data_IF_338235586667
#
_entry.id   IF_338235586667
#
_cell.length_a   1.000
_cell.length_b   1.000
_cell.length_c   1.000
_cell.angle_alpha   90.00
_cell.angle_beta   90.00
_cell.angle_gamma   90.00
#
_symmetry.space_group_name_H-M   'P 1'
#
loop_
_entity.id
_entity.type
_entity.pdbx_description
1 polymer ?
#
# COMPACT_ATOMS: atom_id res chain seq x y z
N UNK A 1 -46.14 4.30 -51.30
CA UNK A 1 -45.76 5.15 -50.71
C UNK A 1 -45.35 4.70 -49.19
N UNK A 2 -46.08 4.01 -48.55
CA UNK A 2 -46.13 3.63 -47.19
C UNK A 2 -44.82 2.41 -47.14
N UNK A 3 -44.39 1.76 -47.97
CA UNK A 3 -43.44 0.39 -48.28
C UNK A 3 -41.82 1.39 -48.58
N UNK A 4 -41.68 2.65 -48.72
CA UNK A 4 -40.40 2.80 -48.59
C UNK A 4 -40.04 4.06 -46.97
N UNK A 5 -41.12 4.27 -46.53
CA UNK A 5 -40.55 4.44 -44.98
C UNK A 5 -41.08 3.30 -43.58
N UNK A 6 -41.18 2.36 -44.05
CA UNK A 6 -40.83 0.75 -43.41
C UNK A 6 -39.58 0.28 -43.37
N UNK A 7 -38.70 0.62 -44.97
CA UNK A 7 -37.63 0.35 -45.47
C UNK A 7 -36.65 1.01 -44.74
N UNK A 8 -37.09 2.32 -44.76
CA UNK A 8 -36.30 3.74 -43.53
C UNK A 8 -36.10 3.25 -42.07
N UNK A 9 -36.94 2.64 -41.49
CA UNK A 9 -37.14 2.41 -39.96
C UNK A 9 -35.96 1.42 -39.91
N UNK A 10 -36.01 0.16 -40.71
CA UNK A 10 -35.35 -1.20 -40.42
C UNK A 10 -33.67 -0.60 -40.77
N UNK A 11 -33.59 0.19 -41.53
CA UNK A 11 -32.13 0.60 -41.84
C UNK A 11 -31.71 1.54 -40.81
N UNK A 12 -32.32 1.81 -39.89
CA UNK A 12 -31.80 3.08 -38.90
C UNK A 12 -31.46 1.59 -37.53
N UNK A 13 -32.20 0.66 -37.57
CA UNK A 13 -31.90 -0.21 -36.31
C UNK A 13 -31.05 -1.07 -36.33
N UNK A 14 -30.12 -1.24 -37.35
CA UNK A 14 -29.07 -2.20 -37.48
C UNK A 14 -27.58 -1.59 -37.13
N UNK A 15 -27.43 -0.71 -36.94
CA UNK A 15 -26.20 -0.07 -36.11
C UNK A 15 -26.29 0.41 -34.91
N UNK A 16 -26.84 -0.60 -33.96
CA UNK A 16 -26.89 -0.79 -32.68
C UNK A 16 -25.68 -1.61 -32.23
N UNK A 17 -24.48 -1.26 -32.22
CA UNK A 17 -23.24 -2.05 -31.24
C UNK A 17 -23.22 -3.43 -31.46
N UNK A 18 -22.30 -3.45 -32.54
CA UNK A 18 -21.77 -4.75 -32.82
C UNK A 18 -19.96 -4.13 -32.57
N UNK A 19 -20.06 -3.66 -30.81
CA UNK A 19 -18.51 -3.12 -31.00
C UNK A 19 -17.93 -4.90 -30.44
N UNK A 20 -17.24 -5.56 -31.01
CA UNK A 20 -16.41 -6.63 -30.97
C UNK A 20 -16.01 -6.26 -29.98
N UNK A 21 -15.65 -6.89 -29.05
CA UNK A 21 -14.19 -7.17 -28.24
C UNK A 21 -12.94 -7.60 -28.69
N UNK A 22 -12.13 -7.05 -29.23
CA UNK A 22 -11.01 -7.56 -29.94
C UNK A 22 -10.35 -7.68 -29.37
N UNK A 23 -9.94 -8.09 -27.67
CA UNK A 23 -9.65 -8.02 -26.21
C UNK A 23 -10.15 -9.07 -26.07
N UNK A 24 -9.75 -10.36 -25.81
CA UNK A 24 -10.56 -11.60 -25.08
C UNK A 24 -10.62 -11.27 -23.53
N UNK A 25 -9.39 -11.12 -22.92
CA UNK A 25 -9.24 -10.72 -21.84
C UNK A 25 -9.28 -9.36 -21.18
N UNK A 26 -9.85 -8.73 -22.15
CA UNK A 26 -9.65 -7.18 -21.60
C UNK A 26 -11.60 -6.81 -21.60
N UNK A 27 -11.71 -6.25 -20.78
CA UNK A 27 -13.16 -5.96 -20.52
C UNK A 27 -13.45 -4.20 -19.70
N UNK A 28 -14.54 -3.38 -20.55
CA UNK A 28 -14.76 -2.28 -20.67
C UNK A 28 -15.71 -2.53 -19.66
N UNK A 29 -16.38 -1.54 -18.79
CA UNK A 29 -17.44 -1.25 -17.93
C UNK A 29 -17.79 0.17 -17.47
N UNK A 30 -18.61 0.76 -17.44
CA UNK A 30 -18.72 1.79 -17.26
C UNK A 30 -17.12 3.29 -17.11
N UNK A 31 -16.40 3.06 -17.83
CA UNK A 31 -15.17 3.69 -18.27
C UNK A 31 -14.04 2.97 -17.66
N UNK A 32 -14.80 1.77 -16.78
CA UNK A 32 -13.62 0.97 -16.10
C UNK A 32 -12.69 0.10 -16.89
N UNK A 33 -11.26 -0.20 -16.68
CA UNK A 33 -10.87 -1.56 -17.25
C UNK A 33 -10.28 -2.27 -16.84
N UNK A 34 -11.11 -3.37 -17.00
CA UNK A 34 -10.88 -4.93 -16.16
C UNK A 34 -10.02 -6.15 -17.22
N UNK A 35 -8.60 -6.37 -16.55
CA UNK A 35 -7.73 -7.51 -17.30
C UNK A 35 -7.86 -8.33 -16.44
N UNK A 36 -8.69 -9.81 -17.16
CA UNK A 36 -9.06 -11.24 -16.41
C UNK A 36 -10.38 -10.69 -15.69
N UNK A 37 -10.80 -10.03 -15.26
CA UNK A 37 -12.05 -9.65 -15.13
C UNK A 37 -13.40 -9.05 -15.83
N UNK A 38 -14.56 -9.57 -15.52
CA UNK A 38 -15.62 -8.81 -16.09
C UNK A 38 -16.18 -7.59 -15.23
N UNK A 39 -15.74 -7.30 -13.72
CA UNK A 39 -16.66 -6.73 -12.74
C UNK A 39 -15.30 -6.06 -12.47
N UNK A 40 -14.85 -4.91 -13.08
CA UNK A 40 -13.73 -4.06 -12.62
C UNK A 40 -14.17 -3.07 -11.80
N UNK A 41 -13.77 -2.94 -10.39
CA UNK A 41 -14.37 -2.42 -9.35
C UNK A 41 -13.40 -0.75 -9.45
N UNK A 42 -11.81 -0.72 -9.46
CA UNK A 42 -11.38 0.30 -9.80
C UNK A 42 -11.11 0.73 -11.06
N UNK A 43 -10.45 2.33 -11.94
CA UNK A 43 -10.42 2.20 -13.14
C UNK A 43 -9.11 1.20 -13.88
N UNK A 44 -8.41 0.90 -13.05
CA UNK A 44 -8.07 -0.64 -14.04
C UNK A 44 -8.15 -1.68 -12.70
N UNK A 45 -8.37 -2.86 -12.67
CA UNK A 45 -8.51 -3.64 -12.31
C UNK A 45 -7.51 -4.99 -12.77
N UNK A 46 -7.03 -5.54 -12.26
CA UNK A 46 -5.94 -6.32 -12.60
C UNK A 46 -6.27 -7.56 -11.98
N UNK A 47 -7.34 -9.25 -13.00
CA UNK A 47 -7.01 -10.22 -12.13
C UNK A 47 -6.10 -11.41 -12.30
N UNK A 48 -4.61 -10.96 -11.58
CA UNK A 48 -3.94 -11.31 -12.19
C UNK A 48 -2.59 -11.16 -11.81
N UNK A 49 -1.11 -11.18 -12.57
CA UNK A 49 -0.18 -10.80 -12.07
C UNK A 49 0.26 -9.77 -13.22
N UNK A 50 0.49 -8.28 -12.75
CA UNK A 50 1.23 -7.39 -13.36
C UNK A 50 2.88 -7.82 -13.45
N UNK A 51 3.82 -8.13 -14.70
CA UNK A 51 4.95 -7.88 -14.76
C UNK A 51 5.45 -6.67 -15.86
N UNK A 52 6.35 -5.77 -14.82
CA UNK A 52 6.72 -4.32 -15.39
C UNK A 52 7.88 -3.70 -14.67
N UNK A 53 8.78 -3.10 -15.59
CA UNK A 53 9.80 -2.76 -14.57
C UNK A 53 10.05 -2.07 -13.83
N UNK A 54 9.31 -0.86 -13.88
CA UNK A 54 8.41 -0.08 -12.62
C UNK A 54 7.61 0.18 -12.39
N UNK A 55 6.98 0.71 -11.07
CA UNK A 55 5.93 1.24 -10.97
C UNK A 55 6.37 2.21 -10.14
N UNK A 56 5.51 4.00 -10.51
CA UNK A 56 5.25 4.46 -9.98
C UNK A 56 4.31 4.77 -8.97
N UNK A 57 4.43 5.38 -7.50
CA UNK A 57 3.34 5.78 -6.62
C UNK A 57 3.33 6.83 -6.24
N UNK A 58 2.37 7.84 -6.67
CA UNK A 58 2.12 8.84 -5.88
C UNK A 58 1.76 9.11 -4.52
N UNK A 59 2.62 9.72 -4.01
CA UNK A 59 2.06 9.77 -2.27
C UNK A 59 1.53 11.26 -1.82
N UNK A 60 0.77 11.25 -3.09
CA UNK A 60 -0.21 12.99 -2.02
C UNK A 60 -1.32 12.64 -1.72
N UNK A 61 -1.04 13.26 -0.76
CA UNK A 61 -2.12 13.20 0.86
C UNK A 61 -1.52 12.01 1.78
N UNK A 62 -0.62 11.32 1.36
CA UNK A 62 0.21 10.18 2.34
C UNK A 62 1.52 11.05 3.09
N UNK A 63 1.50 10.85 4.34
CA UNK A 63 2.97 11.34 4.95
C UNK A 63 4.67 10.04 5.36
N UNK A 64 5.15 10.65 5.01
CA UNK A 64 6.12 9.94 4.65
C UNK A 64 6.87 9.82 6.13
N UNK A 65 7.47 8.66 6.90
CA UNK A 65 7.58 8.22 8.34
C UNK A 65 8.64 9.01 9.27
N UNK A 66 9.02 10.20 8.29
CA UNK A 66 9.97 11.14 8.74
C UNK A 66 9.94 11.54 10.12
N UNK A 67 8.79 11.55 10.69
CA UNK A 67 8.45 11.86 11.76
C UNK A 67 8.86 10.64 12.90
N UNK A 68 9.24 9.63 12.69
CA UNK A 68 10.24 8.90 13.35
C UNK A 68 11.02 9.38 14.25
N UNK A 69 12.30 9.92 13.19
CA UNK A 69 13.33 10.11 13.48
C UNK A 69 13.00 12.04 14.13
N UNK A 70 12.17 12.79 13.37
CA UNK A 70 11.51 14.18 14.10
C UNK A 70 11.33 14.00 15.84
N UNK A 71 10.68 13.00 15.31
CA UNK A 71 9.97 12.75 17.11
C UNK A 71 10.99 12.17 17.95
N UNK A 72 12.33 11.02 18.14
CA UNK A 72 13.41 10.91 18.23
C UNK A 72 14.47 12.13 18.65
N UNK A 73 14.47 12.94 17.56
CA UNK A 73 15.48 13.98 17.41
C UNK A 73 15.01 15.23 18.27
N UNK A 74 14.10 15.80 18.51
CA UNK A 74 12.94 16.95 18.49
C UNK A 74 12.38 16.94 19.75
N UNK A 75 11.66 15.66 19.67
CA UNK A 75 10.89 15.58 20.97
C UNK A 75 9.11 15.36 20.62
N UNK A 76 8.65 15.71 19.25
CA UNK A 76 7.73 15.92 18.37
C UNK A 76 7.95 16.21 16.87
N UNK A 77 6.47 15.42 16.19
CA UNK A 77 6.72 16.06 15.04
C UNK A 77 5.91 16.42 14.53
N UNK A 78 5.65 17.40 13.20
CA UNK A 78 4.31 17.95 12.45
C UNK A 78 4.16 16.88 11.37
N UNK A 79 4.72 15.98 11.21
CA UNK A 79 3.93 15.31 9.88
C UNK A 79 3.07 14.33 10.46
N UNK A 80 3.44 13.95 12.15
CA UNK A 80 2.40 12.98 12.76
C UNK A 80 2.60 13.33 13.97
N UNK A 81 2.03 14.68 14.75
CA UNK A 81 1.55 14.71 15.78
C UNK A 81 0.84 13.52 17.06
N UNK A 82 0.54 12.40 16.62
CA UNK A 82 0.27 11.69 17.05
C UNK A 82 0.74 10.41 17.41
N UNK A 83 2.25 10.31 16.86
CA UNK A 83 3.16 9.10 16.53
C UNK A 83 3.31 8.46 18.02
N UNK A 84 3.68 8.09 18.66
CA UNK A 84 4.01 7.31 19.76
C UNK A 84 4.88 6.22 19.61
N UNK A 85 6.08 6.66 20.05
CA UNK A 85 7.11 5.17 20.06
C UNK A 85 7.04 4.70 20.97
N UNK A 86 6.59 3.11 20.56
CA UNK A 86 6.69 2.42 21.30
C UNK A 86 8.45 1.33 22.18
N UNK A 87 8.65 1.27 23.40
CA UNK A 87 9.78 0.60 23.91
C UNK A 87 10.20 -0.66 23.36
N UNK A 88 10.71 -1.46 23.32
CA UNK A 88 11.33 -2.52 23.30
C UNK A 88 10.49 -3.66 23.73
N UNK A 89 10.81 -3.09 25.56
CA UNK A 89 9.18 -3.77 26.23
C UNK A 89 8.34 -4.14 25.88
N UNK A 90 7.35 -2.87 25.50
CA UNK A 90 5.85 -2.81 25.12
C UNK A 90 5.57 -3.53 23.42
N UNK A 91 6.89 -3.68 22.51
CA UNK A 91 6.94 -4.12 21.11
C UNK A 91 6.99 -5.79 21.80
N UNK A 92 7.60 -6.02 22.92
CA UNK A 92 7.42 -7.71 22.87
C UNK A 92 6.75 -8.11 23.50
N UNK A 93 5.76 -7.51 24.50
CA UNK A 93 5.11 -7.71 24.69
C UNK A 93 3.73 -7.84 24.04
N UNK A 94 3.26 -6.82 23.09
CA UNK A 94 2.98 -6.84 21.75
C UNK A 94 2.63 -8.19 20.74
N UNK A 95 3.81 -8.08 20.48
CA UNK A 95 4.16 -9.17 19.16
C UNK A 95 3.74 -10.59 20.05
N UNK A 96 4.42 -11.21 21.38
CA UNK A 96 3.78 -11.93 21.99
C UNK A 96 2.63 -12.21 21.99
N UNK A 97 1.47 -11.60 21.70
CA UNK A 97 0.33 -11.52 22.48
C UNK A 97 -0.41 -11.74 20.56
N UNK A 98 0.23 -10.74 19.95
CA UNK A 98 -0.43 -11.18 18.58
C UNK A 98 -0.01 -11.35 17.32
N UNK A 99 1.60 -11.64 17.72
CA UNK A 99 2.41 -11.94 16.69
C UNK A 99 2.35 -11.81 15.26
N UNK A 100 2.18 -10.29 15.16
CA UNK A 100 3.09 -9.60 13.94
C UNK A 100 3.13 -8.23 14.64
N UNK A 101 3.90 -7.53 14.16
CA UNK A 101 4.37 -5.85 14.28
C UNK A 101 2.91 -5.00 14.55
N UNK A 102 3.43 -4.03 15.85
CA UNK A 102 2.26 -2.81 15.71
C UNK A 102 2.44 -1.98 14.49
N UNK A 103 1.42 -1.54 14.41
CA UNK A 103 0.64 -0.73 12.98
C UNK A 103 1.31 -1.80 11.59
N UNK A 104 1.42 -3.12 11.49
CA UNK A 104 1.19 -4.13 10.64
C UNK A 104 0.31 -4.79 10.30
N UNK A 105 -0.63 -4.92 9.55
CA UNK A 105 -1.88 -5.34 9.48
C UNK A 105 -1.09 -7.19 9.84
N UNK A 106 -2.40 -7.82 10.32
CA UNK A 106 -2.31 -9.28 10.48
C UNK A 106 -2.19 -9.87 9.04
N UNK A 107 -1.65 -11.40 9.08
CA UNK A 107 -1.61 -12.30 7.51
C UNK A 107 -3.38 -12.41 7.57
N UNK A 108 -4.52 -12.40 8.78
CA UNK A 108 -5.53 -12.29 8.63
C UNK A 108 -6.26 -11.31 7.88
N UNK A 109 -5.55 -10.02 7.99
CA UNK A 109 -6.95 -9.14 7.66
C UNK A 109 -5.98 -8.61 6.45
N UNK A 110 -4.74 -9.33 5.55
CA UNK A 110 -4.14 -9.24 4.19
C UNK A 110 -4.81 -9.89 3.94
N UNK A 111 -5.43 -11.41 4.19
CA UNK A 111 -5.74 -12.35 2.98
C UNK A 111 -7.04 -11.51 2.69
N UNK A 112 -7.68 -11.13 3.72
CA UNK A 112 -9.25 -10.58 3.63
C UNK A 112 -9.56 -9.16 2.66
N UNK A 113 -8.63 -8.24 2.68
CA UNK A 113 -9.08 -7.17 2.54
C UNK A 113 -7.68 -6.64 1.26
N UNK A 114 -6.47 -7.60 1.14
CA UNK A 114 -5.32 -6.98 0.59
C UNK A 114 -4.76 -5.94 1.26
N UNK A 115 -4.02 -5.38 0.72
CA UNK A 115 -3.02 -4.03 1.08
C UNK A 115 -2.77 -3.10 -0.25
N UNK A 116 -2.66 -1.75 -0.25
CA UNK A 116 -2.23 -1.26 -1.16
C UNK A 116 -0.28 -0.81 -1.26
N UNK A 117 0.19 -1.05 -2.34
CA UNK A 117 1.42 -0.99 -2.50
C UNK A 117 1.88 0.01 -2.09
N UNK A 118 1.54 1.09 -1.48
CA UNK A 118 1.78 2.82 -1.22
C UNK A 118 1.78 2.62 -0.11
N UNK A 119 0.70 1.92 1.05
CA UNK A 119 0.19 1.73 2.33
C UNK A 119 1.34 1.02 2.66
N UNK A 120 2.11 -0.35 2.25
CA UNK A 120 2.48 -1.49 2.70
C UNK A 120 4.10 -0.86 3.26
N UNK A 121 4.61 0.33 1.22
CA UNK A 121 6.08 0.59 1.51
C UNK A 121 6.26 1.86 2.78
N UNK A 122 4.80 2.53 2.71
CA UNK A 122 5.19 3.30 3.98
C UNK A 122 4.98 2.96 5.41
N UNK A 123 4.66 2.27 5.59
CA UNK A 123 4.50 1.48 6.68
C UNK A 123 6.38 0.58 6.83
N UNK A 124 6.90 -0.11 6.09
CA UNK A 124 7.51 -0.80 6.12
C UNK A 124 8.87 -0.11 5.95
N UNK A 125 8.59 1.11 5.72
CA UNK A 125 9.58 2.59 6.06
C UNK A 125 9.55 2.74 7.57
N UNK A 126 8.62 3.00 7.50
CA UNK A 126 8.40 3.86 9.65
C UNK A 126 9.16 2.83 10.10
N UNK A 127 8.95 0.96 10.00
CA UNK A 127 9.38 0.33 11.17
C UNK A 127 10.89 0.18 10.91
N UNK A 128 11.14 0.51 9.23
CA UNK A 128 12.62 0.30 9.50
C UNK A 128 13.39 1.97 9.98
N UNK A 129 13.01 2.73 10.02
CA UNK A 129 13.48 3.71 10.63
C UNK A 129 13.52 3.32 12.49
N UNK A 130 12.37 2.67 12.95
CA UNK A 130 12.27 2.68 14.15
C UNK A 130 13.37 1.64 14.53
N UNK A 131 13.49 -0.02 13.79
CA UNK A 131 14.70 -0.25 14.11
C UNK A 131 15.64 0.43 13.85
N UNK A 132 15.98 1.41 12.85
CA UNK A 132 17.27 2.04 13.10
C UNK A 132 17.98 2.41 14.39
N UNK A 133 16.51 3.58 14.88
CA UNK A 133 16.91 4.15 16.17
C UNK A 133 17.22 3.11 17.27
N UNK A 134 16.41 1.75 17.48
CA UNK A 134 17.02 1.16 18.37
C UNK A 134 18.43 0.40 18.22
N UNK A 135 18.61 0.15 16.64
CA UNK A 135 20.25 -0.30 16.40
C UNK A 135 21.22 0.97 17.04
N UNK A 136 21.05 2.05 16.67
CA UNK A 136 21.33 3.36 17.34
C UNK A 136 21.82 3.37 18.94
N UNK A 137 20.81 3.25 19.48
CA UNK A 137 20.58 3.04 20.79
C UNK A 137 21.29 1.56 21.74
N UNK A 138 21.35 0.67 20.76
CA UNK A 138 22.12 -0.92 20.81
C UNK A 138 23.43 -0.26 20.68
N UNK A 139 23.96 -0.02 19.87
CA UNK A 139 25.17 0.41 19.90
C UNK A 139 25.71 1.45 20.87
N UNK A 140 25.08 2.94 21.14
CA UNK A 140 25.44 3.55 22.16
C UNK A 140 25.60 2.79 23.60
N UNK A 141 25.04 1.38 23.67
CA UNK A 141 24.77 0.66 25.03
C UNK A 141 25.81 0.24 25.13
N UNK A 142 26.42 -0.79 24.28
CA UNK A 142 27.50 -1.73 24.11
C UNK A 142 28.76 -0.98 23.78
N UNK A 143 28.75 0.15 23.83
CA UNK A 143 30.20 1.44 23.52
C UNK A 143 30.33 1.68 25.01
N UNK A 144 28.73 2.36 26.07
CA UNK A 144 29.34 2.29 27.08
C UNK A 144 29.60 1.24 28.14
N UNK A 145 29.26 0.08 28.01
CA UNK A 145 29.97 -0.96 28.12
C UNK A 145 31.06 -1.36 28.18
N UNK A 146 31.55 -1.48 26.59
CA UNK A 146 33.02 -1.24 26.36
C UNK A 146 33.85 -0.81 26.86
N UNK A 147 33.78 0.97 27.19
CA UNK A 147 34.50 1.69 27.89
C UNK A 147 34.48 1.10 29.80
N UNK A 148 33.26 1.45 30.11
CA UNK A 148 33.45 0.43 31.67
C UNK A 148 34.48 -0.33 32.25
N UNK A 149 34.05 -1.75 30.55
CA UNK A 149 35.21 -2.66 31.11
C UNK A 149 36.62 -2.27 30.91
N UNK A 150 36.90 -1.23 30.08
CA UNK A 150 38.31 -1.06 30.46
C UNK A 150 38.90 -0.07 31.43
N UNK A 151 38.20 0.61 32.31
CA UNK A 151 38.36 1.31 33.21
C UNK A 151 38.11 0.49 34.90
N UNK A 152 38.00 -0.67 34.60
CA UNK A 152 37.44 -1.80 35.54
C UNK A 152 39.13 -2.92 35.29
N UNK A 153 40.25 -2.62 34.19
CA UNK A 153 40.99 -3.62 33.57
C UNK A 153 42.44 -2.30 34.59
#
# INVERSE_FOLDING_TARGET
MKNLLLILMISFATSCAAQRSTFKNITEKEGKIGIGTKTPDELLTVKGKIHTQEVLVDLEGAVAPDYVFEHYFEGNSTLNPNYVPLSLTEIEAYVKQQHHLPGIPSAKELEENGISLKEMNLLLLEKIEELTLFTIQQQKEIDALKKQLKNNE
#
